data_IF_856725800667
#
_entry.id   IF_856725800667
#
_cell.length_a   1.000
_cell.length_b   1.000
_cell.length_c   1.000
_cell.angle_alpha   90.00
_cell.angle_beta   90.00
_cell.angle_gamma   90.00
#
_symmetry.space_group_name_H-M   'P 1'
#
loop_
_entity.id
_entity.type
_entity.pdbx_description
1 polymer ?
#
# COMPACT_ATOMS: atom_id res chain seq x y z
N UNK A 1 16.32 8.96 25.55
CA UNK A 1 15.66 8.17 23.97
C UNK A 1 15.42 9.71 23.45
N UNK A 2 15.85 9.75 22.68
CA UNK A 2 15.31 10.99 21.69
C UNK A 2 14.71 10.63 20.44
N UNK A 3 13.57 10.54 20.20
CA UNK A 3 13.09 10.19 19.02
C UNK A 3 13.64 10.73 17.87
N UNK A 4 13.94 10.10 16.57
CA UNK A 4 14.80 10.70 15.27
C UNK A 4 13.81 11.78 14.79
N UNK A 5 14.29 13.24 14.58
CA UNK A 5 12.71 14.04 14.26
C UNK A 5 12.81 13.89 12.43
N UNK A 6 12.04 13.70 12.51
CA UNK A 6 11.29 13.45 11.23
C UNK A 6 10.18 14.64 11.16
N UNK A 7 10.50 15.82 10.16
CA UNK A 7 9.87 16.50 9.55
C UNK A 7 9.30 16.51 8.50
N UNK A 8 8.19 16.20 8.18
CA UNK A 8 7.91 16.06 7.09
C UNK A 8 6.57 17.05 5.98
N UNK A 9 6.68 17.73 6.56
CA UNK A 9 5.50 19.26 5.35
C UNK A 9 6.52 19.87 4.44
N UNK A 10 6.76 18.93 3.34
CA UNK A 10 7.50 19.30 2.51
C UNK A 10 6.96 20.10 1.24
N UNK A 11 5.79 20.35 1.22
CA UNK A 11 5.08 21.56 0.75
C UNK A 11 5.31 22.81 1.39
N UNK A 12 5.09 22.75 2.94
CA UNK A 12 5.19 23.92 3.27
C UNK A 12 6.82 24.51 3.52
N UNK A 13 7.84 23.88 3.33
CA UNK A 13 9.28 23.28 3.50
C UNK A 13 9.33 24.69 2.15
N UNK A 14 9.22 23.95 0.92
CA UNK A 14 9.27 24.16 -0.42
C UNK A 14 8.39 26.00 -0.49
N UNK A 15 7.31 26.02 -0.23
CA UNK A 15 6.28 27.70 -0.14
C UNK A 15 7.37 28.57 0.57
N UNK A 16 7.83 28.27 1.50
CA UNK A 16 9.00 29.05 2.60
C UNK A 16 10.46 28.92 2.09
N UNK A 17 10.42 28.60 0.94
CA UNK A 17 12.16 29.08 0.72
C UNK A 17 12.53 30.60 0.57
N UNK A 18 13.06 30.95 0.60
CA UNK A 18 13.62 32.23 0.39
C UNK A 18 13.93 31.96 -1.40
N UNK A 19 13.40 33.38 -1.83
CA UNK A 19 13.92 33.96 -3.34
C UNK A 19 15.37 32.86 -4.12
N UNK A 20 14.78 32.76 -4.74
CA UNK A 20 16.16 31.86 -5.76
C UNK A 20 17.09 32.64 -5.59
N UNK A 21 17.23 34.07 -5.88
CA UNK A 21 18.39 34.86 -5.94
C UNK A 21 19.02 35.29 -4.64
N UNK A 22 18.17 34.59 -3.26
CA UNK A 22 18.68 34.94 -2.27
C UNK A 22 19.49 33.84 -1.65
N UNK A 23 19.74 33.02 -2.67
CA UNK A 23 20.49 31.44 -2.26
C UNK A 23 22.15 31.61 -2.10
N UNK A 24 22.56 31.76 -1.18
CA UNK A 24 24.01 31.33 -0.99
C UNK A 24 24.71 30.89 -1.62
N UNK A 25 24.34 29.93 -1.61
CA UNK A 25 24.12 28.24 -1.96
C UNK A 25 23.72 27.55 -3.21
N UNK A 26 24.50 26.95 -4.00
CA UNK A 26 23.80 26.29 -5.44
C UNK A 26 22.65 24.82 -4.89
N UNK A 27 22.68 24.95 -3.59
CA UNK A 27 21.47 23.99 -2.95
C UNK A 27 20.85 24.28 -1.75
N UNK A 28 19.78 24.22 -1.01
CA UNK A 28 18.78 24.29 -0.26
C UNK A 28 18.44 23.03 0.61
N UNK A 29 18.84 22.37 1.58
CA UNK A 29 18.30 20.80 2.38
C UNK A 29 17.27 20.85 3.52
N UNK A 30 16.16 20.00 3.69
CA UNK A 30 15.57 19.74 4.10
C UNK A 30 16.24 18.62 4.75
N UNK A 31 16.65 18.36 6.20
CA UNK A 31 16.74 16.71 7.24
C UNK A 31 15.33 15.91 7.25
N UNK A 32 15.43 15.07 6.46
CA UNK A 32 14.55 13.65 6.24
C UNK A 32 14.72 13.27 7.45
N UNK A 33 15.70 12.07 7.88
CA UNK A 33 16.03 11.61 9.21
C UNK A 33 17.62 11.54 9.42
N UNK A 34 17.53 11.33 10.27
CA UNK A 34 19.19 11.36 11.03
C UNK A 34 19.39 10.18 11.99
N UNK A 35 20.63 9.12 11.62
CA UNK A 35 20.79 8.50 12.47
C UNK A 35 21.35 8.98 13.89
N UNK A 36 21.50 8.45 15.43
CA UNK A 36 21.30 8.05 16.77
C UNK A 36 22.96 8.88 16.73
N UNK A 37 23.98 8.14 15.70
CA UNK A 37 25.12 8.51 15.77
C UNK A 37 25.41 9.57 14.66
N UNK A 38 26.34 10.43 14.98
CA UNK A 38 27.05 11.48 14.07
C UNK A 38 27.37 11.18 12.77
N UNK A 39 26.32 10.98 11.98
CA UNK A 39 26.64 10.26 10.88
C UNK A 39 25.78 9.29 10.36
N UNK A 40 25.21 8.22 9.95
CA UNK A 40 24.82 9.18 8.27
C UNK A 40 23.22 9.71 8.62
N UNK A 41 22.93 10.68 7.52
CA UNK A 41 21.66 11.48 7.63
C UNK A 41 21.71 11.45 5.90
N UNK A 42 19.97 11.48 6.07
CA UNK A 42 19.41 11.64 4.71
C UNK A 42 18.50 13.17 4.50
N UNK A 43 18.68 13.94 3.42
CA UNK A 43 17.95 15.41 3.68
C UNK A 43 16.99 15.21 1.90
N UNK A 44 16.20 16.14 1.73
CA UNK A 44 15.60 16.12 0.78
C UNK A 44 16.38 17.41 -0.09
N UNK A 45 16.97 17.69 -0.83
CA UNK A 45 17.87 19.11 -1.39
C UNK A 45 17.40 19.66 -2.55
N UNK A 46 17.03 20.87 -3.11
CA UNK A 46 16.82 21.66 -3.95
C UNK A 46 17.86 22.49 -4.38
N UNK A 47 18.23 21.90 -5.59
CA UNK A 47 19.60 22.22 -6.29
C UNK A 47 19.11 22.83 -7.14
N UNK A 48 19.77 24.66 -7.74
CA UNK A 48 19.77 25.05 -8.93
C UNK A 48 21.25 24.59 -9.52
N UNK A 49 21.32 23.95 -10.64
CA UNK A 49 21.48 23.99 -11.40
C UNK A 49 22.37 24.91 -12.63
N UNK A 50 21.11 25.57 -12.91
CA UNK A 50 21.07 26.94 -14.15
C UNK A 50 20.53 27.97 -13.65
N UNK A 51 20.12 29.13 -14.37
CA UNK A 51 19.37 30.21 -13.66
C UNK A 51 17.77 30.19 -14.52
N UNK A 52 17.93 29.06 -15.06
CA UNK A 52 16.48 28.47 -15.68
C UNK A 52 16.09 27.18 -15.39
N UNK A 53 16.37 26.38 -14.57
CA UNK A 53 15.90 25.17 -14.13
C UNK A 53 16.53 24.48 -12.93
N UNK A 54 15.76 23.57 -12.10
CA UNK A 54 15.68 23.14 -10.63
C UNK A 54 15.49 21.71 -10.33
N UNK A 55 16.41 21.12 -9.64
CA UNK A 55 15.64 19.69 -9.17
C UNK A 55 16.08 19.18 -7.89
N UNK A 56 14.66 19.08 -7.32
CA UNK A 56 15.03 17.88 -6.17
C UNK A 56 15.41 16.57 -6.17
N UNK A 57 16.66 16.09 -4.87
CA UNK A 57 16.98 15.11 -4.51
C UNK A 57 17.34 14.93 -3.54
N UNK A 58 16.83 13.30 -3.20
CA UNK A 58 16.95 12.80 -1.83
C UNK A 58 18.32 12.14 -1.85
N UNK A 59 19.21 13.01 -0.94
CA UNK A 59 21.01 12.97 -0.73
C UNK A 59 21.02 12.02 0.72
N UNK A 60 21.98 11.23 0.93
CA UNK A 60 22.63 10.76 2.25
C UNK A 60 24.18 11.11 2.17
N UNK A 61 24.18 11.62 3.20
CA UNK A 61 25.61 12.23 3.72
C UNK A 61 26.54 11.54 4.08
N UNK A 62 27.56 10.91 3.53
CA UNK A 62 28.71 9.77 3.94
C UNK A 62 30.05 10.01 3.95
N UNK A 63 30.05 11.33 4.28
CA UNK A 63 31.32 12.32 4.08
C UNK A 63 31.38 12.70 2.65
N UNK A 64 30.42 11.82 1.56
CA UNK A 64 30.24 12.08 0.07
C UNK A 64 28.92 12.65 0.03
N UNK A 65 28.67 13.41 -0.50
CA UNK A 65 26.76 13.52 -1.06
C UNK A 65 26.73 12.40 -2.44
N UNK A 66 25.56 11.40 -1.29
CA UNK A 66 24.68 10.20 -2.41
C UNK A 66 23.68 10.87 -2.90
N UNK A 67 23.44 10.77 -4.21
CA UNK A 67 21.92 11.18 -4.68
C UNK A 67 21.08 9.65 -4.82
N UNK A 68 20.38 9.29 -3.83
CA UNK A 68 19.53 8.01 -3.84
C UNK A 68 18.69 8.56 -5.47
N UNK A 69 17.80 9.64 -5.13
CA UNK A 69 16.80 10.29 -6.45
C UNK A 69 17.25 11.37 -6.73
N UNK A 70 16.61 11.57 -8.02
CA UNK A 70 16.95 13.17 -8.73
C UNK A 70 15.62 13.22 -9.29
N UNK A 71 14.96 14.25 -9.33
CA UNK A 71 13.48 14.61 -10.30
C UNK A 71 14.12 15.07 -11.47
N UNK A 72 13.06 15.06 -12.12
CA UNK A 72 12.82 15.57 -13.21
C UNK A 72 12.96 17.12 -13.50
N UNK A 73 14.06 17.95 -14.41
CA UNK A 73 14.65 19.08 -14.17
C UNK A 73 13.09 19.81 -14.61
N UNK A 74 12.84 20.69 -13.43
CA UNK A 74 11.50 21.70 -13.68
C UNK A 74 11.95 23.06 -13.93
N UNK A 75 11.59 23.40 -15.06
CA UNK A 75 11.39 24.32 -16.32
C UNK A 75 11.02 25.95 -15.42
N UNK A 76 11.87 26.43 -14.93
CA UNK A 76 11.23 27.81 -14.30
C UNK A 76 10.51 28.95 -15.53
N UNK A 77 9.35 29.75 -15.66
CA UNK A 77 8.67 29.80 -16.37
C UNK A 77 9.15 31.56 -16.60
N UNK A 78 9.85 32.12 -15.71
CA UNK A 78 10.36 33.57 -15.48
C UNK A 78 12.05 32.82 -15.03
N UNK A 79 13.11 33.83 -15.40
CA UNK A 79 14.54 34.03 -15.24
C UNK A 79 14.68 34.67 -13.91
N UNK A 80 13.11 35.48 -13.60
CA UNK A 80 13.09 36.20 -12.34
C UNK A 80 12.33 35.74 -11.58
N UNK A 81 11.81 34.07 -11.59
CA UNK A 81 10.66 33.31 -10.76
C UNK A 81 11.28 33.37 -9.24
N UNK A 82 10.98 33.93 -8.29
CA UNK A 82 11.78 33.84 -6.97
C UNK A 82 11.00 32.71 -6.17
N UNK A 83 10.12 31.74 -6.83
CA UNK A 83 9.41 30.30 -6.15
C UNK A 83 8.80 29.86 -6.59
N UNK A 84 8.69 28.37 -6.40
CA UNK A 84 7.67 27.53 -7.31
C UNK A 84 6.35 27.81 -6.90
N UNK A 85 5.88 27.76 -8.59
CA UNK A 85 4.28 28.24 -8.47
C UNK A 85 3.55 27.21 -8.26
N UNK A 86 2.26 26.92 -8.29
CA UNK A 86 0.94 25.92 -8.67
C UNK A 86 1.39 24.78 -10.09
N UNK A 87 1.78 25.27 -11.26
CA UNK A 87 1.91 24.15 -12.36
C UNK A 87 3.07 23.69 -12.40
N UNK A 88 4.56 24.30 -11.59
CA UNK A 88 6.10 23.55 -11.17
C UNK A 88 5.69 22.47 -10.24
N UNK A 89 4.92 22.91 -8.87
CA UNK A 89 4.44 22.08 -7.42
C UNK A 89 3.66 20.60 -8.50
N UNK A 90 2.81 20.99 -9.38
CA UNK A 90 1.85 20.13 -9.96
C UNK A 90 2.49 18.96 -10.89
N UNK A 91 3.51 19.78 -11.54
CA UNK A 91 4.29 19.14 -12.62
C UNK A 91 5.68 17.66 -11.61
N UNK A 92 6.09 18.34 -10.34
CA UNK A 92 6.75 17.61 -9.44
C UNK A 92 5.77 16.75 -8.92
N UNK A 93 4.57 16.84 -8.35
CA UNK A 93 3.92 15.71 -7.96
C UNK A 93 3.57 14.90 -8.76
N UNK A 94 3.46 14.88 -10.05
CA UNK A 94 3.46 13.81 -11.23
C UNK A 94 4.84 13.33 -11.72
N UNK A 95 5.94 13.82 -11.28
CA UNK A 95 6.94 12.94 -11.24
C UNK A 95 7.44 12.51 -10.43
N UNK A 96 6.55 12.61 -8.87
CA UNK A 96 7.16 11.98 -7.65
C UNK A 96 6.12 10.74 -7.98
N UNK A 97 5.30 10.67 -8.31
CA UNK A 97 3.91 9.29 -8.84
C UNK A 97 4.92 8.34 -10.12
N UNK A 98 5.03 8.84 -11.07
CA UNK A 98 5.83 8.20 -11.91
C UNK A 98 6.85 7.57 -11.53
N UNK A 99 7.81 8.34 -10.46
CA UNK A 99 9.09 7.41 -9.93
C UNK A 99 8.59 6.75 -9.16
N UNK A 100 7.50 6.81 -7.88
CA UNK A 100 6.96 5.80 -7.18
C UNK A 100 6.69 4.14 -7.90
N UNK A 101 5.91 5.02 -8.84
CA UNK A 101 5.51 3.72 -9.74
C UNK A 101 7.00 2.80 -10.73
N UNK A 102 7.86 3.28 -10.79
CA UNK A 102 8.88 2.84 -11.84
C UNK A 102 9.55 1.61 -10.16
N UNK A 103 10.27 1.76 -9.41
CA UNK A 103 10.15 0.64 -8.30
C UNK A 103 8.96 -0.66 -8.36
N UNK A 104 7.87 -0.55 -8.94
CA UNK A 104 6.69 -1.18 -8.66
C UNK A 104 7.06 -2.28 -9.73
N UNK A 105 6.53 -3.68 -10.13
CA UNK A 105 6.50 -4.82 -10.68
C UNK A 105 6.50 -4.39 -11.95
N UNK A 106 5.29 -3.58 -12.51
CA UNK A 106 5.12 -3.14 -14.16
C UNK A 106 5.85 -1.52 -14.61
N UNK A 107 6.81 -1.51 -15.22
CA UNK A 107 7.42 0.06 -15.31
C UNK A 107 6.93 0.21 -16.10
N UNK A 108 5.93 0.12 -17.05
CA UNK A 108 5.37 0.60 -18.42
C UNK A 108 3.68 1.80 -18.19
N UNK A 109 3.19 1.39 -16.74
CA UNK A 109 2.16 2.61 -15.82
C UNK A 109 3.61 4.19 -16.12
N UNK A 110 2.47 4.90 -16.70
CA UNK A 110 2.49 6.83 -16.73
C UNK A 110 1.65 7.50 -16.17
N UNK A 111 1.61 7.95 -15.26
CA UNK A 111 0.68 9.29 -14.66
C UNK A 111 0.82 10.21 -15.11
N UNK A 112 -0.50 10.71 -15.93
CA UNK A 112 -0.40 11.79 -16.69
C UNK A 112 -1.45 12.58 -15.46
N UNK A 113 -1.59 13.70 -14.93
CA UNK A 113 -2.41 14.38 -14.42
C UNK A 113 -3.75 14.61 -15.16
N UNK A 114 -4.97 14.23 -15.33
CA UNK A 114 -5.89 15.38 -16.17
C UNK A 114 -6.35 16.91 -15.30
N UNK A 115 -7.22 17.65 -15.41
CA UNK A 115 -7.36 19.32 -15.22
C UNK A 115 -7.83 18.72 -13.75
N UNK A 116 -6.91 18.96 -12.42
CA UNK A 116 -7.15 19.02 -11.17
C UNK A 116 -7.33 20.32 -11.33
N UNK A 117 -8.80 20.89 -10.91
CA UNK A 117 -9.27 21.73 -9.88
C UNK A 117 -8.45 21.68 -8.74
N UNK A 118 -7.08 22.36 -8.31
CA UNK A 118 -6.74 22.03 -7.21
C UNK A 118 -7.67 22.15 -6.14
N UNK A 119 -8.05 20.63 -5.33
CA UNK A 119 -9.14 20.93 -4.05
C UNK A 119 -8.20 21.13 -3.13
N UNK A 120 -9.49 21.68 -2.21
CA UNK A 120 -9.01 21.39 -0.44
C UNK A 120 -8.44 20.22 -0.32
N UNK A 121 -6.88 20.36 0.19
CA UNK A 121 -6.32 19.31 0.48
C UNK A 121 -5.20 18.77 -0.17
N UNK A 122 -4.58 19.01 -1.09
CA UNK A 122 -3.86 18.60 -2.52
C UNK A 122 -2.09 19.39 -1.69
N UNK A 123 -1.93 20.32 -0.63
CA UNK A 123 -1.30 20.05 -0.02
C UNK A 123 -0.71 18.69 0.86
N UNK A 124 -1.76 18.13 1.57
CA UNK A 124 -1.62 16.99 2.53
C UNK A 124 -1.57 15.62 1.36
N UNK A 125 -1.64 15.57 0.31
CA UNK A 125 -1.77 14.64 -0.36
C UNK A 125 -0.72 14.76 -1.55
N UNK A 126 0.47 15.76 -1.71
CA UNK A 126 1.58 16.22 -2.17
C UNK A 126 2.55 15.45 -1.23
N UNK A 127 2.46 15.95 0.09
CA UNK A 127 3.09 15.37 1.45
C UNK A 127 3.10 13.71 1.38
N UNK A 128 1.84 13.80 1.22
CA UNK A 128 1.68 12.10 1.23
C UNK A 128 2.39 10.82 0.31
N UNK A 129 2.53 11.69 -1.14
CA UNK A 129 3.35 11.36 -2.21
C UNK A 129 4.88 11.62 -1.84
N UNK A 130 5.06 12.44 -1.45
CA UNK A 130 6.61 12.58 -1.31
C UNK A 130 7.22 11.71 -0.10
N UNK A 131 6.62 11.66 1.25
CA UNK A 131 6.77 10.22 2.27
C UNK A 131 6.40 9.07 1.59
N UNK A 132 5.60 8.65 0.55
CA UNK A 132 5.86 7.37 -0.17
C UNK A 132 6.84 6.78 -1.01
N UNK A 133 7.47 8.51 -1.52
CA UNK A 133 8.65 8.10 -2.48
C UNK A 133 10.07 7.89 -1.51
N UNK A 134 10.21 8.69 -0.72
CA UNK A 134 11.07 8.74 0.77
C UNK A 134 10.87 7.12 0.81
N UNK A 135 9.91 6.50 1.30
CA UNK A 135 10.20 5.84 1.73
C UNK A 135 10.39 4.06 0.87
N UNK A 136 9.62 4.07 -0.44
CA UNK A 136 10.47 3.54 -1.60
C UNK A 136 11.75 3.23 -1.98
N UNK A 137 12.65 4.94 -1.94
CA UNK A 137 13.75 5.18 -2.19
C UNK A 137 15.10 4.69 -0.97
N UNK A 138 13.87 4.88 0.22
CA UNK A 138 14.78 4.45 1.74
C UNK A 138 15.07 2.77 1.31
N UNK A 139 13.69 2.14 0.83
CA UNK A 139 14.19 0.33 0.99
C UNK A 139 14.98 0.15 -0.48
N UNK A 140 15.28 0.90 -0.96
CA UNK A 140 15.78 0.28 -2.64
C UNK A 140 17.00 0.61 -3.01
N UNK A 141 17.36 1.97 -2.62
CA UNK A 141 18.57 2.62 -2.63
C UNK A 141 19.01 3.20 -1.04
N UNK A 142 19.07 3.47 -0.42
CA UNK A 142 19.60 3.89 0.99
C UNK A 142 20.03 2.47 1.51
N UNK A 143 21.76 2.99 1.35
CA UNK A 143 22.57 1.82 2.47
C UNK A 143 22.64 3.26 3.26
N UNK A 144 23.24 2.76 4.56
CA UNK A 144 23.04 1.38 5.46
C UNK A 144 22.33 1.44 6.10
N UNK A 145 21.82 -0.04 6.38
CA UNK A 145 21.35 -0.48 7.29
C UNK A 145 20.28 0.21 8.17
N UNK A 146 21.38 0.69 9.43
CA UNK A 146 20.89 1.67 10.41
C UNK A 146 20.19 3.00 9.86
N UNK A 147 20.58 3.39 8.53
CA UNK A 147 19.88 4.63 8.67
C UNK A 147 18.40 4.25 7.87
N UNK A 148 18.22 3.06 7.00
CA UNK A 148 17.33 2.72 6.88
C UNK A 148 16.69 2.39 7.54
N UNK A 149 17.05 1.70 8.55
CA UNK A 149 15.80 0.96 9.94
C UNK A 149 15.77 2.11 10.37
N UNK A 150 16.02 3.17 10.84
CA UNK A 150 16.25 4.63 11.54
C UNK A 150 14.71 5.06 10.70
N UNK A 151 15.09 5.44 9.24
CA UNK A 151 14.00 5.87 8.52
C UNK A 151 12.60 5.69 8.01
N UNK A 152 12.78 4.18 7.97
CA UNK A 152 11.54 3.19 7.80
C UNK A 152 10.68 3.59 9.18
N UNK A 153 11.26 3.00 10.21
CA UNK A 153 10.35 2.88 11.33
C UNK A 153 9.90 4.67 12.05
N UNK A 154 10.60 5.91 11.32
CA UNK A 154 10.02 7.01 11.49
C UNK A 154 8.65 7.09 10.36
N UNK A 155 9.35 7.19 9.08
CA UNK A 155 8.07 6.96 7.62
C UNK A 155 7.09 6.11 8.08
N UNK A 156 7.20 4.55 8.90
CA UNK A 156 6.08 4.07 9.32
C UNK A 156 4.87 4.75 10.41
N UNK A 157 5.43 5.67 11.26
CA UNK A 157 4.28 6.51 12.13
C UNK A 157 3.82 7.45 11.34
N UNK A 158 4.39 8.54 10.37
CA UNK A 158 3.49 8.75 9.45
C UNK A 158 2.76 8.49 8.61
N UNK A 159 3.16 7.42 7.61
CA UNK A 159 2.32 6.49 6.68
C UNK A 159 1.06 5.83 7.77
N UNK A 160 1.37 5.89 8.56
CA UNK A 160 0.07 4.35 9.43
C UNK A 160 -0.75 5.41 10.38
N UNK A 161 -0.76 6.97 9.78
CA UNK A 161 -0.68 7.73 10.73
C UNK A 161 -2.88 8.23 10.28
N UNK A 162 -3.63 8.52 10.99
CA UNK A 162 -5.32 8.72 10.73
C UNK A 162 -5.31 9.80 9.56
N UNK A 163 -4.52 10.95 9.12
CA UNK A 163 -4.33 11.88 8.36
C UNK A 163 -3.80 11.42 7.02
N UNK A 164 -2.90 10.32 7.41
CA UNK A 164 -2.25 9.72 6.20
C UNK A 164 -3.09 8.67 5.25
N UNK A 165 -4.08 7.83 6.22
CA UNK A 165 -5.01 7.05 6.02
C UNK A 165 -6.51 7.92 5.21
N UNK A 166 -6.36 9.34 5.54
CA UNK A 166 -7.49 9.84 5.09
C UNK A 166 -6.81 10.24 4.00
N UNK A 167 -5.40 10.63 3.29
CA UNK A 167 -5.12 11.78 2.37
C UNK A 167 -4.78 10.58 1.40
N UNK A 168 -4.99 9.68 1.63
CA UNK A 168 -4.77 8.39 0.81
C UNK A 168 -5.85 7.77 0.15
N UNK A 169 -7.28 7.91 0.63
CA UNK A 169 -8.28 8.04 -0.26
C UNK A 169 -8.25 9.52 -1.16
N UNK A 170 -7.82 10.45 -1.25
CA UNK A 170 -7.79 11.52 -2.18
C UNK A 170 -6.97 10.91 -2.90
N UNK A 171 -5.53 10.55 -2.44
CA UNK A 171 -4.83 10.01 -3.87
C UNK A 171 -5.23 9.21 -4.80
N UNK A 172 -6.05 8.08 -4.29
CA UNK A 172 -6.47 6.72 -5.12
C UNK A 172 -7.24 7.20 -5.95
N UNK A 173 -7.91 7.89 -5.40
CA UNK A 173 -9.24 9.10 -6.19
C UNK A 173 -8.65 9.92 -7.35
N UNK A 174 -7.19 10.53 -6.87
CA UNK A 174 -6.37 10.89 -8.19
C UNK A 174 -5.61 10.34 -9.27
N UNK A 175 -4.96 8.91 -8.82
CA UNK A 175 -4.33 8.28 -9.65
C UNK A 175 -5.73 7.60 -10.42
N UNK A 176 -6.94 6.85 -10.22
CA UNK A 176 -7.86 5.99 -10.80
C UNK A 176 -7.65 4.96 -10.22
N UNK A 177 -8.39 4.51 -11.03
CA UNK A 177 -8.33 2.56 -10.09
C UNK A 177 -6.80 1.59 -11.29
N UNK A 178 -6.82 1.88 -12.10
CA UNK A 178 -5.46 0.79 -12.89
C UNK A 178 -3.95 1.43 -11.99
N UNK A 179 -3.97 2.85 -11.99
CA UNK A 179 -3.02 3.44 -10.92
C UNK A 179 -2.97 3.03 -9.55
N UNK A 180 -3.84 2.80 -8.90
CA UNK A 180 -4.16 2.63 -7.38
C UNK A 180 -3.84 1.45 -7.36
N UNK A 181 -3.87 0.30 -8.38
CA UNK A 181 -3.64 -1.20 -8.00
C UNK A 181 -1.95 -1.25 -7.79
N UNK A 182 -1.49 -0.32 -8.96
CA UNK A 182 -0.08 -0.55 -9.39
C UNK A 182 0.65 0.47 -8.26
N UNK A 183 0.04 1.48 -7.99
CA UNK A 183 0.79 2.04 -6.79
C UNK A 183 0.55 0.85 -5.40
N UNK A 184 -0.35 0.27 -5.00
CA UNK A 184 -1.09 -0.62 -4.08
C UNK A 184 -0.12 -1.48 -4.05
N UNK A 185 0.90 -2.57 -5.24
CA UNK A 185 1.19 -2.99 -5.99
C UNK A 185 2.99 -2.44 -5.23
N UNK A 186 3.16 -1.73 -5.69
CA UNK A 186 4.59 -1.09 -5.87
C UNK A 186 4.85 -1.03 -3.63
N UNK A 187 3.72 -0.35 -3.44
CA UNK A 187 3.68 0.04 -1.79
C UNK A 187 4.09 -1.85 -1.30
N UNK A 188 3.25 -2.59 -2.04
CA UNK A 188 3.16 -3.86 -1.13
C UNK A 188 4.59 -4.42 -1.26
N UNK A 189 5.35 -4.14 -2.76
CA UNK A 189 6.87 -5.18 -2.88
C UNK A 189 7.52 -4.48 -2.20
N UNK A 190 8.07 -2.86 -1.77
CA UNK A 190 8.85 -2.90 -0.99
C UNK A 190 8.44 -3.20 0.39
N UNK A 191 7.22 -3.42 0.70
CA UNK A 191 6.88 -3.72 1.94
C UNK A 191 7.56 -5.16 2.50
N UNK A 192 7.12 -6.23 1.32
CA UNK A 192 7.60 -6.98 1.37
C UNK A 192 9.68 -7.17 1.47
N UNK A 193 10.03 -6.73 0.96
CA UNK A 193 10.93 -6.76 0.51
C UNK A 193 12.01 -6.41 1.93
N UNK A 194 11.01 -4.93 2.57
CA UNK A 194 11.68 -4.69 4.16
C UNK A 194 11.54 -5.52 5.11
N UNK A 195 10.13 -6.14 5.53
CA UNK A 195 9.61 -7.21 6.34
C UNK A 195 10.73 -8.40 5.97
N UNK A 196 10.94 -8.86 4.81
CA UNK A 196 11.57 -10.30 4.04
C UNK A 196 13.08 -10.14 5.23
N UNK A 197 13.69 -8.71 5.26
CA UNK A 197 15.04 -8.16 5.18
C UNK A 197 15.35 -8.02 6.93
N UNK A 198 14.09 -7.74 7.59
CA UNK A 198 13.90 -7.95 9.16
C UNK A 198 14.07 -9.43 9.50
N UNK A 199 13.25 -10.65 8.99
CA UNK A 199 12.45 -11.47 9.27
C UNK A 199 14.15 -12.55 9.28
N UNK A 200 15.05 -11.88 8.04
CA UNK A 200 15.94 -12.50 7.94
C UNK A 200 17.12 -12.14 9.20
N UNK A 201 16.83 -10.73 9.95
CA UNK A 201 18.13 -10.36 10.88
C UNK A 201 17.67 -10.92 12.44
N UNK A 202 16.39 -10.82 12.15
CA UNK A 202 15.62 -11.12 14.13
C UNK A 202 14.50 -12.39 14.13
N UNK A 203 14.68 -13.80 14.83
CA UNK A 203 13.91 -14.02 15.19
C UNK A 203 12.37 -14.11 15.57
N UNK A 204 12.51 -12.99 16.14
CA UNK A 204 11.08 -12.81 17.26
C UNK A 204 10.46 -11.49 16.64
N UNK A 205 10.43 -10.91 15.42
CA UNK A 205 9.67 -9.49 14.97
C UNK A 205 8.02 -10.36 14.59
N UNK A 206 7.45 -9.79 15.51
CA UNK A 206 5.63 -9.33 15.05
C UNK A 206 5.45 -8.91 13.54
N UNK A 207 5.24 -9.36 12.99
CA UNK A 207 5.22 -8.34 11.43
C UNK A 207 3.92 -7.19 11.71
N UNK A 208 4.21 -6.37 11.81
CA UNK A 208 2.91 -5.17 11.89
C UNK A 208 2.16 -5.61 10.66
N UNK A 209 0.75 -5.39 11.42
CA UNK A 209 -0.42 -5.47 10.10
C UNK A 209 -0.62 -4.53 9.25
N UNK A 210 0.30 -3.89 7.87
CA UNK A 210 0.33 -2.82 7.64
C UNK A 210 -0.44 -3.46 6.17
N UNK A 211 -2.12 -2.90 6.90
CA UNK A 211 -3.04 -3.31 5.61
C UNK A 211 -3.45 -2.10 5.13
N UNK A 212 -3.43 -1.72 3.65
CA UNK A 212 -3.96 -0.36 3.46
C UNK A 212 -5.27 -1.53 3.15
N UNK A 213 -6.63 -0.32 3.79
CA UNK A 213 -7.61 -0.48 3.63
C UNK A 213 -8.93 0.63 3.94
N UNK A 214 -9.86 0.65 2.63
CA UNK A 214 -10.24 1.97 2.84
C UNK A 214 -11.88 1.79 2.45
N UNK A 215 -13.03 2.46 3.02
CA UNK A 215 -14.53 2.67 2.40
C UNK A 215 -14.79 3.22 1.59
N UNK A 216 -15.54 3.33 0.49
CA UNK A 216 -16.31 4.84 -0.32
C UNK A 216 -18.03 4.51 0.17
N UNK A 217 -18.44 5.28 0.44
CA UNK A 217 -19.65 5.28 0.00
C UNK A 217 -20.07 5.92 -0.96
N UNK A 218 -21.23 4.84 -0.93
CA UNK A 218 -22.56 5.78 -2.59
C UNK A 218 -23.63 5.61 -1.76
N UNK A 219 -24.85 6.51 -2.78
CA UNK A 219 -26.11 5.91 -2.49
C UNK A 219 -26.62 4.70 -2.13
N UNK A 220 -26.80 3.95 -1.29
CA UNK A 220 -27.57 2.73 -1.03
C UNK A 220 -25.93 1.74 -0.99
N UNK A 221 -25.15 1.77 -1.39
CA UNK A 221 -23.47 0.82 -1.99
C UNK A 221 -22.73 1.59 -0.82
N UNK A 222 -21.65 0.44 -0.38
CA UNK A 222 -20.45 0.41 0.30
C UNK A 222 -19.68 -0.17 -0.26
N UNK A 223 -18.29 0.68 -0.69
CA UNK A 223 -17.46 -0.65 -1.26
C UNK A 223 -16.05 -0.41 -0.39
N UNK A 224 -15.32 -1.45 0.20
CA UNK A 224 -14.43 -1.34 1.27
C UNK A 224 -13.40 -2.12 -0.11
N UNK A 225 -12.51 -1.25 -0.55
CA UNK A 225 -11.41 -1.56 -0.87
C UNK A 225 -10.04 -1.89 -0.18
N UNK A 226 -8.97 -3.44 -0.13
CA UNK A 226 -8.37 -3.99 0.52
C UNK A 226 -7.04 -4.74 0.08
N UNK A 227 -5.64 -3.87 0.18
CA UNK A 227 -4.57 -4.42 -0.36
C UNK A 227 -3.88 -4.75 0.72
N UNK A 228 -3.08 -6.01 0.84
CA UNK A 228 -2.40 -6.95 1.34
C UNK A 228 -0.89 -7.52 1.53
N UNK A 229 0.28 -7.57 1.90
CA UNK A 229 0.92 -8.28 1.08
C UNK A 229 0.91 -9.79 1.97
N UNK A 230 0.93 -10.46 1.28
CA UNK A 230 1.02 -12.01 1.85
C UNK A 230 1.76 -12.08 3.13
N UNK A 231 2.99 -11.64 2.79
CA UNK A 231 4.13 -11.40 4.12
C UNK A 231 3.58 -11.25 5.28
N UNK A 232 2.30 -10.28 5.54
CA UNK A 232 2.20 -9.54 6.39
C UNK A 232 0.82 -10.40 7.30
N UNK A 233 0.55 -11.43 6.36
CA UNK A 233 -0.75 -11.80 6.87
C UNK A 233 -0.11 -13.42 8.22
N UNK A 234 -1.35 -13.98 8.85
CA UNK A 234 -1.35 -14.64 9.93
C UNK A 234 -1.60 -16.22 8.70
N UNK A 235 -0.70 -17.08 8.93
CA UNK A 235 -0.73 -18.36 8.05
C UNK A 235 -1.47 -19.50 9.35
N UNK A 236 -2.53 -19.84 8.60
CA UNK A 236 -3.48 -20.48 9.69
C UNK A 236 -3.04 -22.42 9.34
N UNK A 237 -2.26 -22.45 8.31
CA UNK A 237 -1.29 -23.97 8.50
C UNK A 237 -0.37 -23.72 7.87
N UNK A 238 0.91 -23.55 8.12
CA UNK A 238 2.37 -23.84 7.57
C UNK A 238 2.15 -25.25 8.07
N UNK A 239 2.00 -26.45 6.93
CA UNK A 239 2.00 -27.71 6.76
C UNK A 239 4.24 -27.19 6.61
N UNK A 240 4.56 -28.32 8.12
CA UNK A 240 6.17 -28.12 8.08
C UNK A 240 6.56 -29.11 6.89
N UNK A 241 6.39 -28.79 5.62
CA UNK A 241 7.01 -29.42 4.40
C UNK A 241 7.89 -28.79 3.64
N UNK A 242 8.91 -29.34 3.99
CA UNK A 242 10.03 -29.18 2.58
C UNK A 242 10.29 -27.86 2.01
N UNK A 243 11.09 -26.80 2.15
CA UNK A 243 12.70 -26.87 1.89
C UNK A 243 12.51 -26.06 0.07
N UNK A 244 11.27 -25.64 -0.14
CA UNK A 244 11.32 -25.88 -2.30
C UNK A 244 11.28 -24.07 -1.86
N UNK A 245 12.71 -23.42 -2.00
CA UNK A 245 12.97 -22.10 -2.09
C UNK A 245 12.28 -21.37 -3.22
N UNK A 246 11.78 -22.27 -4.76
CA UNK A 246 11.79 -21.74 -5.39
C UNK A 246 10.09 -21.46 -5.37
N UNK A 247 9.41 -22.29 -4.47
CA UNK A 247 8.20 -22.15 -4.27
C UNK A 247 7.96 -21.47 -3.18
N UNK A 248 8.87 -21.38 -2.11
CA UNK A 248 8.86 -19.74 -1.47
C UNK A 248 8.80 -18.85 -1.77
N UNK A 249 10.17 -18.83 -2.28
CA UNK A 249 10.08 -17.41 -3.19
C UNK A 249 8.73 -16.86 -3.96
N UNK A 250 8.14 -17.26 -4.54
CA UNK A 250 6.62 -17.72 -5.54
C UNK A 250 5.94 -17.17 -4.85
N UNK A 251 5.54 -18.17 -3.77
CA UNK A 251 4.05 -17.50 -2.76
C UNK A 251 4.70 -16.20 -1.76
N UNK A 252 6.08 -15.84 -1.44
CA UNK A 252 6.35 -14.85 -0.50
C UNK A 252 6.02 -13.34 -1.30
N UNK A 253 6.35 -13.24 -2.92
CA UNK A 253 5.99 -12.10 -3.79
C UNK A 253 4.80 -12.40 -4.09
N UNK A 254 3.64 -12.40 -3.18
CA UNK A 254 2.49 -12.07 -3.25
C UNK A 254 1.61 -11.22 -2.83
N UNK A 255 0.15 -10.99 -3.30
CA UNK A 255 -0.30 -9.82 -2.44
C UNK A 255 -2.06 -10.33 -2.65
N UNK A 256 -2.73 -9.93 -1.49
CA UNK A 256 -4.13 -10.00 -2.13
C UNK A 256 -4.62 -8.56 -2.46
N UNK A 257 -5.57 -8.31 -3.29
CA UNK A 257 -6.44 -7.42 -4.04
C UNK A 257 -7.79 -8.25 -3.88
N UNK A 258 -8.63 -7.17 -2.94
CA UNK A 258 -9.61 -7.50 -2.43
C UNK A 258 -10.49 -6.26 -2.43
N UNK A 259 -11.96 -6.54 -3.10
CA UNK A 259 -13.38 -5.91 -3.50
C UNK A 259 -14.59 -6.41 -2.32
N UNK A 260 -15.01 -5.42 -1.53
CA UNK A 260 -15.81 -5.85 -0.71
C UNK A 260 -17.13 -5.08 -1.02
N UNK A 261 -18.22 -5.36 -1.79
CA UNK A 261 -19.70 -4.49 -1.79
C UNK A 261 -20.98 -4.67 -0.70
N UNK A 262 -21.23 -3.82 -0.34
CA UNK A 262 -22.00 -4.22 0.24
C UNK A 262 -23.50 -3.21 -0.30
N UNK A 263 -24.45 -3.50 -0.16
CA UNK A 263 -25.80 -2.68 -0.27
C UNK A 263 -26.21 -2.39 1.14
N UNK A 264 -26.80 -1.24 1.32
CA UNK A 264 -27.35 -0.26 2.79
C UNK A 264 -28.73 0.29 2.50
N UNK A 265 -29.61 0.06 3.45
CA UNK A 265 -30.99 0.90 4.15
C UNK A 265 -30.99 1.41 5.09
N UNK A 266 -31.46 2.28 5.15
CA UNK A 266 -31.81 3.05 6.80
C UNK A 266 -33.15 3.08 6.07
N UNK A 267 -33.55 3.11 7.48
CA UNK A 267 -34.98 3.45 8.15
C UNK A 267 -34.69 4.21 9.41
N UNK A 268 -35.38 5.14 9.50
CA UNK A 268 -35.67 6.09 10.48
C UNK A 268 -36.96 5.93 11.39
N UNK A 269 -36.97 5.55 12.38
CA UNK A 269 -37.77 5.01 13.25
C UNK A 269 -38.05 6.50 14.13
N UNK A 270 -38.59 6.55 15.54
CA UNK A 270 -38.88 7.77 16.28
C UNK A 270 -37.34 7.81 17.39
N UNK A 271 -37.06 6.60 17.33
CA UNK A 271 -35.69 6.89 18.78
C UNK A 271 -34.86 5.91 18.08
N UNK A 272 -34.56 5.24 17.03
CA UNK A 272 -33.49 4.87 16.57
C UNK A 272 -33.29 4.69 15.06
N UNK A 273 -32.39 4.16 14.49
CA UNK A 273 -32.04 3.68 12.92
C UNK A 273 -32.00 2.29 12.81
N UNK A 274 -32.87 1.69 11.97
CA UNK A 274 -32.11 0.37 11.83
C UNK A 274 -31.42 0.59 10.20
N UNK A 275 -30.31 -0.06 10.15
CA UNK A 275 -29.36 -0.28 9.42
C UNK A 275 -29.81 -1.56 8.56
N UNK A 276 -29.72 -1.66 7.35
CA UNK A 276 -29.92 -3.20 6.89
C UNK A 276 -28.63 -3.15 6.32
N UNK A 277 -28.03 -4.37 6.35
CA UNK A 277 -26.53 -4.58 5.29
C UNK A 277 -26.75 -5.79 4.51
N UNK A 278 -26.42 -5.73 3.40
CA UNK A 278 -26.60 -7.07 2.67
C UNK A 278 -25.12 -7.62 1.94
N UNK A 279 -24.92 -8.49 1.53
CA UNK A 279 -23.26 -8.42 0.79
C UNK A 279 -23.89 -8.24 -0.41
N UNK A 280 -23.48 -7.69 -1.38
CA UNK A 280 -23.74 -7.60 -2.27
C UNK A 280 -22.59 -8.66 -3.34
N UNK A 281 -21.28 -8.03 -3.22
CA UNK A 281 -20.32 -9.24 -3.68
C UNK A 281 -19.13 -9.19 -3.70
N UNK A 282 -18.23 -10.36 -3.32
CA UNK A 282 -16.83 -10.22 -2.71
C UNK A 282 -15.87 -10.59 -3.61
N UNK A 283 -14.95 -9.83 -3.87
CA UNK A 283 -13.43 -10.40 -4.76
C UNK A 283 -12.65 -10.68 -3.90
N UNK A 284 -11.94 -11.61 -4.28
CA UNK A 284 -10.23 -11.50 -3.90
C UNK A 284 -9.56 -12.27 -5.01
N UNK A 285 -8.51 -11.12 -5.61
CA UNK A 285 -7.54 -12.26 -6.24
C UNK A 285 -6.14 -12.17 -5.30
N UNK A 286 -5.42 -12.88 -5.49
CA UNK A 286 -3.76 -12.90 -5.35
C UNK A 286 -3.13 -12.91 -7.00
N UNK A 287 -2.22 -12.03 -6.60
CA UNK A 287 -0.91 -11.16 -7.78
C UNK A 287 -0.13 -10.94 -7.35
N UNK A 288 1.00 -11.62 -8.17
CA UNK A 288 2.29 -11.75 -7.84
C UNK A 288 3.11 -9.91 -7.92
N UNK A 289 4.12 -10.08 -6.78
CA UNK A 289 4.38 -8.35 -6.69
C UNK A 289 5.70 -8.31 -7.40
N UNK A 290 6.18 -9.21 -8.03
CA UNK A 290 7.29 -9.24 -9.17
C UNK A 290 7.09 -9.67 -10.54
N UNK A 291 8.14 -9.02 -11.51
CA UNK A 291 7.30 -9.28 -13.25
C UNK A 291 7.66 -11.06 -13.03
N UNK A 292 6.91 -11.53 -14.19
CA UNK A 292 6.79 -13.02 -14.69
C UNK A 292 8.25 -13.62 -14.99
N UNK A 293 8.78 -12.61 -15.62
CA UNK A 293 10.33 -12.92 -16.09
C UNK A 293 11.20 -13.58 -14.22
N UNK A 294 11.23 -12.32 -13.66
CA UNK A 294 12.19 -13.07 -12.41
C UNK A 294 10.87 -14.43 -11.44
N UNK A 295 9.73 -14.19 -11.72
CA UNK A 295 8.60 -15.57 -11.08
C UNK A 295 9.58 -16.91 -11.65
N UNK A 296 9.59 -16.70 -13.26
CA UNK A 296 10.38 -18.18 -14.10
C UNK A 296 11.34 -18.08 -13.63
N UNK A 297 12.43 -17.42 -13.25
CA UNK A 297 14.03 -17.09 -13.18
C UNK A 297 13.87 -18.08 -11.61
N UNK A 298 13.26 -17.50 -10.48
CA UNK A 298 13.90 -17.81 -9.07
C UNK A 298 12.83 -18.39 -8.71
N UNK A 299 11.23 -18.72 -9.41
CA UNK A 299 10.56 -19.60 -8.78
C UNK A 299 9.89 -20.32 -9.23
N UNK A 300 8.43 -21.05 -9.49
CA UNK A 300 7.49 -21.73 -10.19
C UNK A 300 6.87 -21.20 -11.46
N UNK A 301 6.90 -19.92 -11.13
CA UNK A 301 6.23 -19.17 -11.94
C UNK A 301 4.73 -18.24 -11.39
N UNK A 302 3.77 -18.09 -11.86
CA UNK A 302 2.71 -17.19 -11.30
C UNK A 302 1.64 -18.10 -11.13
N UNK A 303 1.43 -19.08 -11.45
CA UNK A 303 0.40 -20.25 -11.21
C UNK A 303 0.11 -20.52 -9.72
N UNK A 304 1.22 -20.89 -9.15
CA UNK A 304 1.64 -20.68 -7.57
C UNK A 304 0.77 -20.05 -6.44
N UNK A 305 -0.27 -20.22 -5.79
CA UNK A 305 -0.96 -18.94 -5.38
C UNK A 305 -1.45 -19.14 -3.99
N UNK A 306 -1.30 -18.18 -3.16
CA UNK A 306 -1.92 -18.35 -1.84
C UNK A 306 -3.25 -18.84 -2.00
N UNK A 307 -4.19 -19.06 -1.08
CA UNK A 307 -5.56 -19.11 -1.08
C UNK A 307 -5.91 -18.70 0.45
N UNK A 308 -6.61 -16.98 0.56
CA UNK A 308 -6.83 -16.38 1.33
C UNK A 308 -7.97 -17.47 1.91
N UNK A 309 -8.00 -17.76 3.24
CA UNK A 309 -9.44 -18.72 4.32
C UNK A 309 -10.15 -17.78 4.93
N UNK A 310 -9.64 -16.62 5.11
CA UNK A 310 -10.50 -15.93 6.25
C UNK A 310 -10.00 -14.45 5.87
N UNK A 311 -11.41 -13.74 5.83
CA UNK A 311 -11.30 -12.05 5.72
C UNK A 311 -12.31 -11.89 7.16
N UNK A 312 -11.99 -11.02 7.97
CA UNK A 312 -12.79 -10.52 8.65
C UNK A 312 -13.20 -8.99 8.41
N UNK A 313 -14.07 -8.40 8.56
CA UNK A 313 -14.65 -7.20 8.16
C UNK A 313 -15.41 -6.62 9.66
N UNK A 314 -14.87 -5.36 9.84
CA UNK A 314 -15.66 -4.95 11.17
C UNK A 314 -16.54 -3.49 10.91
N UNK A 315 -17.48 -3.60 11.05
CA UNK A 315 -18.15 -2.38 10.51
C UNK A 315 -18.69 -1.88 12.24
N UNK A 316 -18.46 -0.51 11.97
CA UNK A 316 -18.36 -0.01 13.28
C UNK A 316 -18.86 1.63 13.30
N UNK A 317 -20.41 2.10 13.88
CA UNK A 317 -20.59 3.39 14.04
C UNK A 317 -19.20 4.50 14.27
N UNK A 318 -19.31 5.97 13.46
CA UNK A 318 -18.22 6.50 13.40
C UNK A 318 -18.73 7.56 14.95
N UNK A 319 -19.26 7.06 15.59
CA UNK A 319 -20.07 8.39 16.77
C UNK A 319 -20.04 7.52 17.89
N UNK A 320 -20.29 7.14 18.45
CA UNK A 320 -20.77 6.51 20.36
C UNK A 320 -21.97 6.80 19.69
N UNK A 321 -22.88 5.57 19.18
CA UNK A 321 -23.99 5.03 19.13
C UNK A 321 -24.61 3.64 20.19
N UNK A 322 -25.21 3.99 20.85
CA UNK A 322 -25.68 2.48 21.64
C UNK A 322 -26.06 2.18 20.26
N UNK A 323 -25.61 0.68 20.02
CA UNK A 323 -25.85 -0.48 19.68
C UNK A 323 -26.71 -1.29 20.20
N UNK A 324 -28.27 -1.16 19.67
CA UNK A 324 -29.54 -1.73 20.52
C UNK A 324 -29.43 -2.77 20.27
N UNK A 325 -29.23 -3.63 19.04
CA UNK A 325 -29.14 -4.76 18.77
C UNK A 325 -28.59 -4.83 17.25
N UNK A 326 -27.79 -6.36 16.92
CA UNK A 326 -27.54 -7.20 16.36
C UNK A 326 -28.50 -8.35 15.60
N UNK A 327 -28.57 -8.54 14.44
CA UNK A 327 -29.29 -9.58 13.94
C UNK A 327 -28.43 -9.85 12.63
N UNK A 328 -28.48 -11.20 11.96
CA UNK A 328 -27.65 -11.61 10.90
C UNK A 328 -29.49 -12.85 10.50
N UNK A 329 -29.80 -12.47 9.37
CA UNK A 329 -30.54 -13.03 8.32
C UNK A 329 -29.61 -14.18 7.56
N UNK A 330 -29.89 -15.52 7.55
CA UNK A 330 -29.72 -16.41 6.17
C UNK A 330 -29.40 -15.71 5.02
N UNK A 331 -28.34 -15.90 4.12
CA UNK A 331 -28.30 -15.49 3.00
C UNK A 331 -29.71 -15.75 1.91
N UNK A 332 -29.78 -14.85 1.05
CA UNK A 332 -31.00 -15.28 0.09
C UNK A 332 -29.84 -16.76 -0.62
N UNK A 333 -30.99 -17.62 -1.59
CA UNK A 333 -30.14 -18.78 -2.08
C UNK A 333 -29.41 -18.20 -3.40
N UNK A 334 -28.29 -17.48 -3.20
CA UNK A 334 -27.28 -17.23 -4.22
C UNK A 334 -27.01 -18.79 -4.55
N UNK A 335 -26.81 -19.18 -6.25
CA UNK A 335 -25.98 -20.35 -6.38
C UNK A 335 -25.13 -20.62 -6.11
N UNK A 336 -23.96 -21.16 -5.30
CA UNK A 336 -22.72 -20.98 -4.55
C UNK A 336 -22.21 -21.45 -6.39
N UNK A 337 -21.38 -20.74 -6.46
CA UNK A 337 -20.63 -20.99 -7.98
C UNK A 337 -19.65 -21.20 -7.46
N UNK A 338 -18.66 -22.57 -7.59
CA UNK A 338 -17.98 -23.13 -7.48
C UNK A 338 -16.71 -22.65 -8.66
N UNK A 339 -15.70 -21.88 -8.44
CA UNK A 339 -14.77 -21.36 -9.74
C UNK A 339 -13.27 -22.51 -9.30
N UNK A 340 -13.49 -23.56 -10.12
CA UNK A 340 -12.41 -24.27 -10.11
C UNK A 340 -11.91 -25.48 -10.00
N UNK A 341 -12.83 -26.55 -10.27
CA UNK A 341 -12.85 -28.07 -10.08
C UNK A 341 -11.48 -28.47 -11.57
N UNK A 342 -10.30 -28.51 -11.66
CA UNK A 342 -9.75 -29.42 -12.30
C UNK A 342 -10.56 -30.86 -11.95
N UNK A 343 -10.49 -31.14 -13.25
CA UNK A 343 -11.80 -32.37 -13.18
C UNK A 343 -10.58 -33.70 -12.84
N UNK A 344 -10.53 -33.76 -11.53
CA UNK A 344 -10.71 -35.18 -11.39
C UNK A 344 -11.43 -36.23 -11.28
N UNK A 345 -11.38 -37.24 -12.34
CA UNK A 345 -12.00 -38.43 -13.17
C UNK A 345 -11.98 -39.40 -12.13
N UNK A 346 -13.04 -40.07 -11.27
CA UNK A 346 -13.42 -40.91 -10.33
C UNK A 346 -15.21 -41.12 -10.27
N UNK A 347 -15.02 -42.49 -11.04
CA UNK A 347 -16.63 -42.75 -11.02
C UNK A 347 -17.80 -43.58 -10.25
N UNK A 348 -19.31 -42.95 -10.37
CA UNK A 348 -20.29 -43.84 -10.48
C UNK A 348 -20.94 -44.65 -9.15
N UNK A 349 -21.48 -44.45 -8.52
CA UNK A 349 -22.68 -45.30 -8.19
C UNK A 349 -24.18 -44.74 -7.22
N UNK A 350 -24.58 -44.35 -7.89
CA UNK A 350 -26.35 -44.29 -7.31
C UNK A 350 -26.95 -45.41 -7.04
N UNK A 351 -27.52 -45.69 -6.38
CA UNK A 351 -29.11 -44.87 -5.89
C UNK A 351 -29.28 -44.97 -4.69
N UNK A 352 -31.05 -44.52 -4.19
CA UNK A 352 -31.84 -43.60 -3.50
C UNK A 352 -32.41 -43.71 -2.40
N UNK A 353 -32.46 -42.40 -2.00
CA UNK A 353 -33.85 -42.17 -0.51
C UNK A 353 -33.25 -42.30 0.81
N UNK A 354 -33.14 -41.57 1.35
CA UNK A 354 -34.42 -40.40 2.76
C UNK A 354 -33.66 -40.07 3.72
N UNK A 355 -34.50 -38.81 3.48
CA UNK A 355 -34.57 -37.56 4.45
C UNK A 355 -33.98 -37.72 6.08
N UNK A 356 -32.79 -37.35 6.46
CA UNK A 356 -32.75 -37.02 7.92
C UNK A 356 -31.59 -36.56 8.38
N UNK A 357 -31.74 -34.86 8.58
CA UNK A 357 -30.72 -34.26 8.76
C UNK A 357 -30.56 -34.23 10.69
N UNK A 358 -29.58 -34.80 10.18
CA UNK A 358 -28.68 -34.96 11.75
C UNK A 358 -27.42 -34.52 11.79
N UNK A 359 -27.45 -33.21 12.30
CA UNK A 359 -25.99 -32.30 12.78
C UNK A 359 -25.57 -32.98 13.29
N UNK A 360 -24.14 -33.70 12.58
CA UNK A 360 -23.38 -34.04 13.17
C UNK A 360 -21.71 -33.39 12.96
N UNK A 361 -20.91 -32.34 14.05
CA UNK A 361 -19.56 -31.95 13.25
C UNK A 361 -18.53 -33.84 13.73
N UNK A 362 -18.16 -33.60 12.26
CA UNK A 362 -17.03 -35.04 12.52
C UNK A 362 -15.95 -33.87 11.92
N UNK A 363 -14.39 -34.19 12.28
CA UNK A 363 -13.38 -34.09 12.11
C UNK A 363 -12.88 -35.05 11.29
N UNK A 364 -12.58 -34.76 10.24
CA UNK A 364 -12.05 -36.24 9.67
C UNK A 364 -10.25 -35.61 9.19
N UNK A 365 -9.18 -36.04 9.68
CA UNK A 365 -8.15 -36.25 9.45
C UNK A 365 -7.68 -37.55 8.39
N UNK A 366 -7.62 -37.40 7.18
CA UNK A 366 -7.08 -38.37 6.48
C UNK A 366 -5.74 -38.17 5.89
N UNK A 367 -4.73 -38.94 6.37
CA UNK A 367 -3.59 -39.32 5.94
C UNK A 367 -3.67 -40.15 4.49
N UNK A 368 -2.67 -39.57 3.38
CA UNK A 368 -2.07 -40.72 2.50
C UNK A 368 -1.27 -39.60 1.89
N UNK A 369 0.00 -39.97 1.78
CA UNK A 369 0.81 -41.26 1.06
C UNK A 369 0.24 -41.43 -0.28
N UNK A 370 1.11 -40.80 -0.94
CA UNK A 370 2.56 -41.22 -1.79
C UNK A 370 2.72 -40.32 -3.00
#
# INVERSE_FOLDING_TARGET
>A
MDAPAFVPDVWAWICNLPPFSQWKTSSVSLCICTSTTKQPSMFLSINKNSTSHITLSIVTNFHVPVYLWTSSPIYLSNKMQQTLDEPELIQLFVDIINWVLRYGPNKKYTFRLGAIQTKENFKNVFNLACLTLVFVVCIYEAAPHDLRRGCVDALKVQLTSSNAKEFSKYLVRILGANLEEEWMRTLNLATTNWISEIMSSSSSFRIPSVLFSYAVSAIGLWKVQLYCPVIAMNMEESSSLNQDERLAFSLKYQHVEGVVQLAYKTTWRENWVDVEIKVDNVRCDITSLVSETLMAERGYGSEEKHFPSRISLQITPLQQSDVISVSVTKSSDNPTHEVGFEKSLEGSFEPPKALILTLASKSRQTRMLL
#
